data_IF_699858422965
#
_entry.id   IF_699858422965
#
_cell.length_a   1.000
_cell.length_b   1.000
_cell.length_c   1.000
_cell.angle_alpha   90.00
_cell.angle_beta   90.00
_cell.angle_gamma   90.00
#
_symmetry.space_group_name_H-M   'P 1'
#
loop_
_entity.id
_entity.type
_entity.pdbx_description
1 polymer ?
#
# COMPACT_ATOMS: atom_id res chain seq x y z
N UNK A 1 26.88 9.46 -2.35
CA UNK A 1 26.50 10.04 -0.91
C UNK A 1 25.09 11.00 -1.39
N UNK A 2 24.05 10.45 -0.57
CA UNK A 2 22.95 11.32 -0.69
C UNK A 2 23.36 12.61 -0.33
N UNK A 3 23.23 14.04 -1.61
CA UNK A 3 23.01 15.09 -0.69
C UNK A 3 22.17 15.51 0.52
N UNK A 4 22.28 15.68 1.46
CA UNK A 4 21.62 15.02 2.79
C UNK A 4 20.33 15.59 2.69
N UNK A 5 19.49 14.98 2.89
CA UNK A 5 17.71 14.71 2.46
C UNK A 5 18.04 16.18 4.03
N UNK A 6 17.92 17.47 3.99
CA UNK A 6 18.06 18.25 5.09
C UNK A 6 16.36 17.51 5.92
N UNK A 7 17.05 16.99 6.77
CA UNK A 7 16.35 16.94 8.48
C UNK A 7 15.07 17.27 8.02
N UNK A 8 14.64 18.43 7.59
CA UNK A 8 13.28 19.19 7.45
C UNK A 8 12.65 18.81 6.74
N UNK A 9 13.46 18.10 5.30
CA UNK A 9 12.88 17.39 4.40
C UNK A 9 12.21 16.07 4.24
N UNK A 10 13.09 15.22 5.23
CA UNK A 10 12.54 13.80 5.84
C UNK A 10 11.26 13.99 6.41
N UNK A 11 11.66 14.60 7.70
CA UNK A 11 10.60 15.11 8.80
C UNK A 11 9.23 15.43 7.56
N UNK A 12 8.71 16.36 6.57
CA UNK A 12 8.05 16.95 5.92
C UNK A 12 7.48 15.44 5.51
N UNK A 13 8.31 15.08 4.60
CA UNK A 13 7.79 13.46 4.00
C UNK A 13 7.16 12.69 4.99
N UNK A 14 7.84 12.06 6.17
CA UNK A 14 7.38 11.26 7.54
C UNK A 14 6.15 11.84 7.93
N UNK A 15 5.69 13.03 7.89
CA UNK A 15 4.41 13.68 8.22
C UNK A 15 3.31 13.67 7.53
N UNK A 16 3.80 13.82 5.74
CA UNK A 16 2.65 13.51 4.58
C UNK A 16 2.14 11.74 4.47
N UNK A 17 3.12 10.74 4.63
CA UNK A 17 3.24 9.84 5.09
C UNK A 17 2.02 9.07 6.00
N UNK A 18 2.00 9.73 7.14
CA UNK A 18 1.17 9.44 8.23
C UNK A 18 0.18 9.97 7.97
N UNK A 19 -0.13 11.49 7.13
CA UNK A 19 -1.38 11.63 7.26
C UNK A 19 -2.37 10.96 6.31
N UNK A 20 -1.21 10.66 5.00
CA UNK A 20 -2.16 9.86 3.64
C UNK A 20 -2.32 8.64 4.24
N UNK A 21 -1.41 7.94 5.17
CA UNK A 21 -1.93 6.34 5.85
C UNK A 21 -3.17 6.27 6.72
N UNK A 22 -3.54 7.51 7.31
CA UNK A 22 -4.59 8.52 7.95
C UNK A 22 -6.19 8.61 6.93
N UNK A 23 -5.70 9.04 6.49
CA UNK A 23 -6.54 9.21 4.96
C UNK A 23 -7.02 7.95 4.71
N UNK A 24 -6.36 6.91 4.31
CA UNK A 24 -6.22 5.35 3.78
C UNK A 24 -7.34 5.32 4.83
N UNK A 25 -7.20 4.45 5.84
CA UNK A 25 -7.94 3.97 7.15
C UNK A 25 -9.49 4.88 7.05
N UNK A 26 -9.49 6.13 6.85
CA UNK A 26 -10.70 6.58 6.93
C UNK A 26 -11.45 6.63 5.30
N UNK A 27 -10.63 6.35 4.64
CA UNK A 27 -11.27 5.86 2.77
C UNK A 27 -11.73 4.55 3.34
N UNK A 28 -10.86 3.55 4.12
CA UNK A 28 -11.11 2.22 4.17
C UNK A 28 -12.78 1.93 4.95
N UNK A 29 -12.69 2.54 6.31
CA UNK A 29 -13.91 2.88 7.22
C UNK A 29 -15.61 3.83 6.10
N UNK A 30 -15.12 4.69 5.50
CA UNK A 30 -16.16 5.03 4.80
C UNK A 30 -16.68 4.11 3.56
N UNK A 31 -15.55 3.44 3.46
CA UNK A 31 -15.65 2.26 2.17
C UNK A 31 -16.81 1.48 2.95
N UNK A 32 -16.44 0.89 4.22
CA UNK A 32 -17.04 -0.38 4.60
C UNK A 32 -18.20 0.12 5.33
N UNK A 33 -18.41 1.21 5.77
CA UNK A 33 -20.21 1.54 6.35
C UNK A 33 -20.62 2.61 5.82
N UNK A 34 -20.05 3.29 4.61
CA UNK A 34 -21.16 3.64 4.01
C UNK A 34 -21.14 3.61 2.58
N UNK A 35 -19.96 3.26 1.37
CA UNK A 35 -20.33 3.33 -0.07
C UNK A 35 -20.51 1.76 -0.23
N UNK A 36 -19.81 0.59 0.42
CA UNK A 36 -20.15 -0.65 0.10
C UNK A 36 -21.94 -0.94 0.44
N UNK A 37 -22.44 -0.60 1.74
CA UNK A 37 -23.65 -0.51 1.50
C UNK A 37 -24.66 0.08 1.09
N UNK A 38 -24.26 1.25 0.83
CA UNK A 38 -25.01 2.06 -0.34
C UNK A 38 -25.17 1.75 -1.84
N UNK A 39 -24.16 0.98 -2.55
CA UNK A 39 -24.17 0.40 -4.05
C UNK A 39 -24.53 -0.63 -4.13
N UNK A 40 -24.98 -1.69 -3.28
CA UNK A 40 -25.41 -3.22 -2.83
C UNK A 40 -26.27 -3.69 -4.44
N UNK A 41 -26.92 -2.63 -5.14
CA UNK A 41 -28.06 -3.11 -6.16
C UNK A 41 -26.87 -3.19 -7.53
N UNK A 42 -25.44 -2.30 -7.61
CA UNK A 42 -24.62 -2.16 -8.79
C UNK A 42 -23.62 -3.21 -8.51
N UNK A 43 -23.34 -4.48 -8.87
CA UNK A 43 -22.33 -5.86 -8.85
C UNK A 43 -21.21 -5.12 -9.43
N UNK A 44 -20.82 -4.24 -10.24
CA UNK A 44 -20.11 -3.90 -10.61
C UNK A 44 -19.07 -3.33 -9.56
N UNK A 45 -20.04 -1.77 -8.93
CA UNK A 45 -19.30 -1.03 -7.91
C UNK A 45 -19.00 -2.25 -6.66
N UNK A 46 -20.13 -2.97 -6.43
CA UNK A 46 -19.61 -3.97 -5.25
C UNK A 46 -18.59 -4.49 -5.29
N UNK A 47 -18.12 -5.55 -6.47
CA UNK A 47 -16.68 -5.65 -6.80
C UNK A 47 -15.24 -4.89 -6.16
N UNK A 48 -15.78 -4.08 -6.97
CA UNK A 48 -14.86 -2.58 -6.74
C UNK A 48 -14.31 -2.31 -5.36
N UNK A 49 -15.68 -1.99 -4.43
CA UNK A 49 -15.77 -1.17 -2.98
C UNK A 49 -15.42 -2.78 -2.39
N UNK A 50 -15.98 -4.27 -2.66
CA UNK A 50 -15.22 -5.39 -2.17
C UNK A 50 -13.50 -5.15 -1.93
N UNK A 51 -12.72 -5.10 -3.28
CA UNK A 51 -11.80 -5.39 -3.49
C UNK A 51 -10.62 -3.81 -3.04
N UNK A 52 -11.51 -2.95 -2.92
CA UNK A 52 -10.34 -2.00 -2.32
C UNK A 52 -9.67 -1.79 -0.74
N UNK A 53 -10.22 -2.87 0.22
CA UNK A 53 -9.42 -3.19 1.06
C UNK A 53 -7.67 -3.51 0.78
N UNK A 54 -8.34 -4.47 0.02
CA UNK A 54 -7.36 -5.16 -0.21
C UNK A 54 -5.72 -4.24 -0.85
N UNK A 55 -6.45 -3.28 -1.85
CA UNK A 55 -5.77 -2.30 -2.69
C UNK A 55 -5.18 -1.45 -1.32
N UNK A 56 -5.87 -0.80 -0.43
CA UNK A 56 -5.70 0.19 0.46
C UNK A 56 -4.11 -0.43 1.26
N UNK A 57 -4.71 -1.94 1.79
CA UNK A 57 -3.65 -2.32 2.81
C UNK A 57 -2.05 -2.65 2.22
N UNK A 58 -2.22 -3.52 1.11
CA UNK A 58 -1.33 -3.15 -0.17
C UNK A 58 -0.11 -1.91 -0.23
N UNK A 59 -0.93 -1.00 -0.72
CA UNK A 59 -0.55 -0.02 -0.88
C UNK A 59 0.10 1.04 0.31
N UNK A 60 -0.80 1.10 1.57
CA UNK A 60 -0.51 1.50 3.10
C UNK A 60 0.55 0.78 3.10
N UNK A 61 0.78 -0.73 3.47
CA UNK A 61 2.43 -1.02 3.70
C UNK A 61 3.28 -0.66 3.13
N UNK A 62 3.22 -0.25 1.37
CA UNK A 62 4.67 0.06 0.90
C UNK A 62 4.75 1.35 1.26
N UNK A 63 4.02 2.37 1.34
CA UNK A 63 3.87 3.84 1.81
C UNK A 63 4.56 3.66 2.99
N UNK A 64 4.28 2.96 4.31
CA UNK A 64 4.78 2.94 5.49
C UNK A 64 6.20 2.77 6.06
N UNK A 65 6.97 2.13 4.39
CA UNK A 65 8.34 1.60 4.54
C UNK A 65 9.42 2.56 4.15
N UNK A 66 8.74 3.72 3.43
CA UNK A 66 9.31 5.07 3.18
C UNK A 66 10.04 5.57 3.76
N UNK A 67 9.39 5.89 4.77
CA UNK A 67 10.43 6.47 5.81
C UNK A 67 11.47 5.74 6.49
N UNK A 68 11.36 5.19 6.70
CA UNK A 68 12.68 3.71 6.97
C UNK A 68 13.89 3.44 6.04
N UNK A 69 12.76 3.76 5.00
CA UNK A 69 14.17 3.48 3.23
C UNK A 69 14.63 5.08 3.35
N UNK A 70 13.84 6.30 3.65
CA UNK A 70 14.68 7.54 3.48
C UNK A 70 15.57 7.85 4.45
N UNK A 71 15.79 6.66 5.80
CA UNK A 71 16.87 7.02 6.47
C UNK A 71 18.22 6.37 6.15
N UNK A 72 18.28 5.01 5.39
CA UNK A 72 19.59 4.60 5.03
C UNK A 72 20.11 5.94 3.86
N UNK A 73 21.52 5.88 4.25
CA UNK A 73 22.75 6.16 3.43
C UNK A 73 22.72 5.72 2.41
N UNK A 74 22.14 4.94 1.37
CA UNK A 74 22.63 4.15 0.27
C UNK A 74 21.00 3.55 0.10
N UNK A 75 20.87 4.50 -1.47
CA UNK A 75 19.78 4.14 -2.22
C UNK A 75 19.06 2.93 -2.39
N UNK A 76 20.96 1.68 -2.46
CA UNK A 76 20.36 0.98 -3.20
C UNK A 76 19.60 0.10 -2.44
N UNK A 77 20.31 -0.18 -1.00
CA UNK A 77 19.79 -0.56 0.09
C UNK A 77 18.32 -0.27 0.29
N UNK A 78 17.56 1.06 0.11
CA UNK A 78 16.36 1.27 0.39
C UNK A 78 15.47 0.64 -0.29
N UNK A 79 16.16 0.74 -1.70
CA UNK A 79 15.16 0.46 -2.97
C UNK A 79 14.71 -0.78 -2.91
N UNK A 80 16.23 -1.74 -2.77
CA UNK A 80 15.98 -2.99 -2.48
C UNK A 80 15.22 -4.19 -1.19
N UNK A 81 15.33 -2.95 0.03
CA UNK A 81 14.15 -3.18 0.97
C UNK A 81 12.72 -3.24 1.22
N UNK A 82 12.34 -1.87 -0.05
CA UNK A 82 11.22 -1.67 -0.46
C UNK A 82 10.48 -2.77 -1.28
N UNK A 83 11.54 -3.23 -2.22
CA UNK A 83 10.91 -4.31 -3.04
C UNK A 83 10.90 -5.61 -2.52
N UNK A 84 11.83 -6.13 -1.51
CA UNK A 84 11.62 -7.58 -0.58
C UNK A 84 10.65 -7.28 0.02
N UNK A 85 10.17 -6.55 1.16
CA UNK A 85 9.10 -6.35 1.64
C UNK A 85 7.44 -6.06 1.04
N UNK A 86 7.50 -5.38 -0.20
CA UNK A 86 6.21 -5.34 -0.87
C UNK A 86 6.25 -6.90 -2.06
N UNK A 87 7.23 -7.45 -2.16
CA UNK A 87 6.88 -8.65 -2.55
C UNK A 87 6.54 -9.64 -1.10
N UNK A 88 6.98 -9.74 0.25
CA UNK A 88 6.49 -10.55 1.00
C UNK A 88 5.20 -9.93 1.52
N UNK A 89 4.82 -8.85 1.35
CA UNK A 89 3.43 -8.24 2.09
C UNK A 89 2.64 -8.99 0.92
N UNK A 90 3.20 -8.43 -0.57
CA UNK A 90 2.01 -9.06 -2.01
C UNK A 90 1.70 -10.59 -1.67
N UNK A 91 2.59 -11.12 -1.38
CA UNK A 91 2.91 -12.77 -1.41
C UNK A 91 2.18 -13.20 0.10
N UNK A 92 1.76 -12.42 1.05
CA UNK A 92 1.35 -12.82 2.31
C UNK A 92 -0.19 -12.39 2.24
N UNK A 93 -0.76 -11.78 1.14
CA UNK A 93 -2.26 -11.30 1.16
C UNK A 93 -2.47 -12.18 0.08
N UNK A 94 -1.72 -12.42 -1.04
CA UNK A 94 -1.91 -13.59 -1.92
C UNK A 94 -2.19 -15.12 -1.37
N UNK A 95 -1.55 -15.22 -0.30
CA UNK A 95 -1.89 -16.35 0.66
C UNK A 95 -2.99 -16.15 1.89
N UNK A 96 -3.71 -15.33 2.29
CA UNK A 96 -4.36 -14.95 2.78
C UNK A 96 -5.45 -15.27 1.79
N UNK A 97 -5.57 -14.76 0.95
CA UNK A 97 -7.19 -15.47 -0.40
C UNK A 97 -7.09 -16.57 -0.70
N UNK A 98 -6.15 -17.57 -0.88
CA UNK A 98 -5.58 -18.99 -1.32
C UNK A 98 -6.04 -19.85 -0.41
N UNK A 99 -5.67 -19.54 1.01
CA UNK A 99 -5.43 -20.23 2.72
C UNK A 99 -5.80 -19.27 3.48
N UNK A 100 -7.29 -18.96 4.07
CA UNK A 100 -7.08 -18.12 5.10
C UNK A 100 -6.56 -18.08 5.80
N UNK A 101 -5.64 -17.53 6.68
CA UNK A 101 -4.71 -17.50 8.16
C UNK A 101 -5.39 -16.46 8.99
N UNK A 102 -5.32 -15.36 8.71
CA UNK A 102 -5.62 -13.77 9.67
C UNK A 102 -7.53 -14.02 9.50
N UNK A 103 -8.20 -12.91 9.54
CA UNK A 103 -9.55 -12.36 9.86
C UNK A 103 -10.40 -12.45 8.51
N UNK A 104 -9.12 -12.86 7.46
CA UNK A 104 -10.59 -12.73 5.59
C UNK A 104 -11.70 -13.99 5.86
N UNK A 105 -12.48 -13.48 4.80
CA UNK A 105 -13.59 -14.61 4.55
C UNK A 105 -12.51 -15.72 3.37
N UNK A 106 -13.22 -16.98 3.84
CA UNK A 106 -12.95 -18.10 2.69
C UNK A 106 -13.55 -17.74 1.37
N UNK A 107 -12.85 -17.13 0.47
CA UNK A 107 -13.10 -17.41 -0.92
C UNK A 107 -12.18 -17.00 -1.41
N UNK A 108 -11.17 -17.57 -2.56
CA UNK A 108 -10.87 -17.21 -3.49
C UNK A 108 -11.09 -16.14 -4.45
N UNK A 109 -11.19 -14.87 -4.33
CA UNK A 109 -11.40 -13.75 -5.15
C UNK A 109 -10.01 -13.08 -5.66
N UNK A 110 -10.79 -13.74 -7.12
CA UNK A 110 -9.20 -13.06 -8.08
C UNK A 110 -9.46 -11.63 -7.88
N UNK A 111 -10.14 -10.54 -7.84
CA UNK A 111 -10.26 -9.30 -7.62
C UNK A 111 -9.70 -8.80 -6.97
N UNK A 112 -9.49 -9.41 -5.16
CA UNK A 112 -8.78 -8.91 -4.20
C UNK A 112 -7.51 -9.38 -4.50
N UNK A 113 -6.95 -10.07 -5.56
CA UNK A 113 -5.88 -10.40 -5.80
C UNK A 113 -5.54 -9.85 -6.88
N UNK A 114 -6.11 -9.08 -7.77
CA UNK A 114 -5.88 -8.15 -8.76
C UNK A 114 -5.32 -6.61 -7.72
N UNK A 115 -6.39 -6.29 -6.76
CA UNK A 115 -6.32 -5.35 -6.22
C UNK A 115 -5.24 -5.41 -5.39
N UNK A 116 -4.78 -5.92 -4.74
CA UNK A 116 -3.59 -5.82 -3.47
C UNK A 116 -2.41 -6.27 -4.91
N UNK A 117 -2.22 -6.69 -5.69
CA UNK A 117 -0.92 -6.39 -6.86
C UNK A 117 -1.22 -5.00 -7.56
N UNK A 118 -2.49 -4.67 -7.66
CA UNK A 118 -2.30 -2.90 -8.30
C UNK A 118 -1.52 -2.17 -6.86
N UNK A 119 -1.79 -2.65 -6.08
CA UNK A 119 -1.95 -1.55 -4.86
C UNK A 119 -0.51 -1.94 -4.58
N UNK A 120 0.45 -3.03 -4.70
CA UNK A 120 1.59 -2.85 -4.41
C UNK A 120 2.38 -1.96 -5.31
N UNK A 121 1.74 -2.41 -6.37
CA UNK A 121 2.74 -1.78 -7.87
C UNK A 121 2.69 -0.47 -7.81
N UNK A 122 1.46 0.33 -7.24
CA UNK A 122 1.08 1.91 -7.28
C UNK A 122 2.32 2.31 -6.19
N UNK A 123 2.28 1.46 -4.98
CA UNK A 123 2.75 1.37 -3.83
C UNK A 123 4.56 1.80 -4.45
N UNK A 124 4.87 0.87 -4.88
CA UNK A 124 6.46 0.84 -5.21
C UNK A 124 6.58 1.88 -6.68
N UNK A 125 5.71 2.09 -7.31
CA UNK A 125 5.49 3.29 -8.27
C UNK A 125 5.92 4.64 -7.32
N UNK A 126 5.01 5.30 -6.24
CA UNK A 126 5.24 6.28 -5.54
C UNK A 126 6.50 6.40 -5.05
N UNK A 127 7.32 5.28 -4.48
CA UNK A 127 8.64 5.41 -3.88
C UNK A 127 9.55 5.70 -5.21
N UNK A 128 9.80 5.34 -6.23
CA UNK A 128 10.53 5.16 -7.21
C UNK A 128 10.24 6.84 -8.00
N UNK A 129 9.16 7.61 -7.40
CA UNK A 129 8.91 8.67 -8.03
C UNK A 129 9.32 9.64 -6.85
N UNK A 130 9.72 9.46 -5.37
CA UNK A 130 10.15 10.22 -4.71
C UNK A 130 11.75 10.23 -4.27
N UNK A 131 12.37 9.15 -4.57
CA UNK A 131 13.97 8.54 -5.05
C UNK A 131 14.23 7.98 -6.21
N UNK A 132 13.93 9.10 -7.33
CA UNK A 132 14.67 8.59 -8.80
C UNK A 132 16.04 8.61 -8.37
N UNK A 133 16.25 7.67 -9.52
CA UNK A 133 17.22 7.74 -9.97
C UNK A 133 18.03 8.94 -10.66
N UNK A 134 19.03 9.43 -10.29
CA UNK A 134 20.17 10.60 -10.40
C UNK A 134 21.02 9.94 -11.12
N UNK A 135 20.88 9.69 -12.66
CA UNK A 135 21.71 9.47 -13.99
C UNK A 135 22.52 11.23 -13.80
#
# INVERSE_FOLDING_TARGET
MYPEVSFFKRNNVSIRIVVTLFLLELLYLLNRDVLRPSFRSNEAVVVLLGSLPNFLAAFGVCLALIPLCLRWGDKKVGRSFVYLVSIICWGLLMQEEITPFAFGSCVNDVNDMIASTIGTAVGIGFYEMLVPDQV
#
